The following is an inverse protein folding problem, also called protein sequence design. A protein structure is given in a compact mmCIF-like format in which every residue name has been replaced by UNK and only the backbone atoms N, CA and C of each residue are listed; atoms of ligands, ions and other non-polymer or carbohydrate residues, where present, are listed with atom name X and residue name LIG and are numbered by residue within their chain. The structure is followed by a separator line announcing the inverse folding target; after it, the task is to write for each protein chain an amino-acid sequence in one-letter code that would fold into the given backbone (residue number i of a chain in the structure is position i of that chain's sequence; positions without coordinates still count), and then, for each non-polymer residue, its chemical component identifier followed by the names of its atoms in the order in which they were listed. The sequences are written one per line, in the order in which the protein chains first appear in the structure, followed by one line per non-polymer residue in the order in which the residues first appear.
data_IF_817198169720
#
_entry.id   IF_817198169720
#
_cell.length_a   1.000
_cell.length_b   1.000
_cell.length_c   1.000
_cell.angle_alpha   90.00
_cell.angle_beta   90.00
_cell.angle_gamma   90.00
#
_symmetry.space_group_name_H-M   'P 1'
#
loop_
_entity.id
_entity.type
_entity.pdbx_description
1 polymer ?
#
# COMPACT_ATOMS: atom_id res chain seq x y z
N UNK A 1 -11.82 -2.25 7.57
CA UNK A 1 -11.10 -2.05 7.25
C UNK A 1 -10.54 -3.38 5.80
N UNK A 2 -10.30 -2.65 4.57
CA UNK A 2 -9.84 -3.77 3.90
C UNK A 2 -11.06 -4.49 3.06
N UNK A 3 -12.06 -3.89 2.80
CA UNK A 3 -13.20 -4.74 1.85
C UNK A 3 -12.69 -4.78 0.87
N UNK A 4 -13.45 -5.72 0.41
CA UNK A 4 -12.61 -6.11 -1.09
C UNK A 4 -11.20 -6.32 -1.55
N UNK A 5 -10.44 -6.50 -0.51
CA UNK A 5 -8.67 -6.66 -0.88
C UNK A 5 -8.36 -7.35 -1.53
N UNK A 6 -9.57 -9.16 -1.28
CA UNK A 6 -8.93 -10.60 -1.37
C UNK A 6 -9.64 -10.41 -3.02
N UNK A 7 -10.87 -9.47 -3.09
CA UNK A 7 -11.56 -9.50 -4.30
C UNK A 7 -10.69 -8.96 -5.57
N UNK A 8 -9.48 -8.29 -5.60
CA UNK A 8 -8.96 -7.10 -6.68
C UNK A 8 -7.94 -8.96 -7.30
N UNK A 9 -8.03 -8.71 -8.48
CA UNK A 9 -6.98 -9.51 -8.85
C UNK A 9 -5.72 -9.36 -9.29
N UNK A 10 -5.14 -9.10 -7.78
CA UNK A 10 -3.81 -8.62 -7.73
C UNK A 10 -2.60 -9.05 -8.54
N UNK A 11 -2.74 -11.01 -9.38
CA UNK A 11 -1.93 -11.40 -10.14
C UNK A 11 -1.96 -11.13 -11.44
N UNK A 12 -2.71 -10.32 -11.71
CA UNK A 12 -2.94 -9.73 -13.10
C UNK A 12 -2.57 -8.65 -13.50
N UNK A 13 -1.69 -7.94 -12.17
CA UNK A 13 -1.31 -6.61 -12.42
C UNK A 13 0.36 -7.00 -11.67
N UNK A 14 0.87 -6.30 -12.38
CA UNK A 14 2.43 -5.73 -11.98
C UNK A 14 3.09 -4.95 -11.16
N UNK A 15 3.70 -4.92 -10.11
CA UNK A 15 4.84 -3.54 -9.44
C UNK A 15 6.54 -3.87 -10.56
N UNK A 16 7.44 -2.81 -10.02
CA UNK A 16 8.56 -3.04 -10.56
C UNK A 16 9.22 -3.93 -10.32
N UNK A 17 8.89 -5.14 -9.61
CA UNK A 17 9.46 -6.51 -9.49
C UNK A 17 8.23 -7.61 -10.11
N UNK A 18 7.85 -7.22 -10.73
CA UNK A 18 6.64 -8.48 -11.36
C UNK A 18 5.51 -8.55 -10.82
N UNK A 19 5.18 -9.59 -10.51
CA UNK A 19 2.99 -9.82 -10.22
C UNK A 19 2.75 -9.34 -9.04
N UNK A 20 2.06 -8.79 -8.44
CA UNK A 20 1.65 -7.66 -7.59
C UNK A 20 0.76 -8.37 -6.41
N UNK A 21 0.76 -9.97 -6.43
CA UNK A 21 0.34 -10.89 -5.48
C UNK A 21 0.58 -10.70 -3.86
N UNK A 22 1.74 -9.93 -3.88
CA UNK A 22 2.40 -9.30 -2.64
C UNK A 22 2.08 -8.11 -2.21
N UNK A 23 0.98 -7.24 -3.10
CA UNK A 23 0.39 -6.28 -2.69
C UNK A 23 -0.72 -6.72 -0.88
N UNK A 24 -1.51 -6.85 -1.22
CA UNK A 24 -2.12 -7.65 0.28
C UNK A 24 -1.67 -7.50 1.34
N UNK A 25 -0.60 -8.33 1.08
CA UNK A 25 0.17 -8.27 2.60
C UNK A 25 1.09 -7.00 3.45
N UNK A 26 1.37 -5.99 2.08
CA UNK A 26 1.95 -4.70 1.94
C UNK A 26 0.87 -4.01 2.96
N UNK A 27 -0.68 -4.09 2.56
CA UNK A 27 -1.28 -3.20 2.58
C UNK A 27 -2.08 -3.42 4.50
N UNK A 28 -1.67 -4.56 4.66
CA UNK A 28 -2.50 -5.16 6.14
C UNK A 28 -0.63 -4.96 6.51
N UNK A 29 0.59 -5.01 5.99
CA UNK A 29 1.67 -4.63 7.26
C UNK A 29 1.41 -3.30 7.36
N UNK A 30 0.92 -2.30 6.58
CA UNK A 30 0.92 -0.62 7.17
C UNK A 30 0.05 -0.46 8.23
N UNK A 31 -0.99 -1.58 8.41
CA UNK A 31 -1.75 -1.58 10.13
C UNK A 31 -1.49 -2.12 10.73
N UNK A 32 -0.08 -2.63 11.04
CA UNK A 32 0.09 -3.68 12.13
C UNK A 32 0.41 -2.63 13.48
N UNK A 33 0.00 -3.85 14.12
CA UNK A 33 0.56 -3.22 16.00
C UNK A 33 2.23 -3.20 15.67
N UNK A 34 2.96 -4.11 15.19
CA UNK A 34 4.59 -3.90 15.02
C UNK A 34 5.31 -2.59 14.21
N UNK A 35 6.11 -1.81 14.69
CA UNK A 35 6.45 -0.94 14.51
C UNK A 35 7.61 -1.18 13.12
N UNK A 36 8.00 -2.00 13.25
CA UNK A 36 8.67 -3.05 12.32
C UNK A 36 8.22 -3.24 11.27
N UNK A 37 6.78 -4.30 11.39
CA UNK A 37 6.19 -4.32 9.98
C UNK A 37 5.61 -3.46 9.41
N UNK A 38 5.16 -2.18 9.77
CA UNK A 38 5.25 -0.92 9.29
C UNK A 38 5.78 -0.06 8.47
N UNK A 39 7.08 -0.47 8.63
CA UNK A 39 7.99 0.49 8.66
C UNK A 39 8.67 -0.59 7.04
N UNK A 40 8.62 -1.81 7.13
CA UNK A 40 9.34 -2.89 5.99
C UNK A 40 7.94 -2.53 4.77
N UNK A 41 6.85 -2.50 5.35
CA UNK A 41 5.56 -2.69 4.30
C UNK A 41 5.45 -1.44 3.40
N UNK A 42 6.09 0.08 4.16
CA UNK A 42 6.20 1.24 3.91
C UNK A 42 7.40 0.89 2.97
N UNK A 43 8.34 0.71 2.84
CA UNK A 43 9.04 0.33 2.37
C UNK A 43 8.86 -0.39 1.24
N UNK A 44 8.36 -1.40 1.36
CA UNK A 44 7.74 -2.05 -0.38
C UNK A 44 7.09 -1.68 -0.89
N UNK A 45 6.21 -0.75 -0.07
CA UNK A 45 5.08 0.16 -1.29
C UNK A 45 6.09 1.09 -2.19
N UNK A 46 6.98 2.18 -1.62
CA UNK A 46 8.21 2.82 -2.21
C UNK A 46 8.62 1.80 -3.04
N UNK A 47 9.51 0.54 -2.60
CA UNK A 47 10.38 0.08 -3.51
C UNK A 47 9.52 -0.94 -4.25
N UNK A 48 8.81 -1.15 -4.46
CA UNK A 48 7.64 -1.98 -5.25
C UNK A 48 6.48 -1.54 -5.59
N UNK A 49 5.90 -1.27 -5.27
CA UNK A 49 4.45 -0.46 -5.83
C UNK A 49 4.18 0.82 -6.17
N UNK A 50 5.05 1.70 -5.77
CA UNK A 50 5.31 2.99 -6.21
C UNK A 50 6.96 3.56 -6.34
N UNK A 51 7.16 2.20 -7.29
CA UNK A 51 9.01 2.76 -7.58
C UNK A 51 8.99 3.89 -8.28
N UNK A 52 10.29 4.65 -7.38
CA UNK A 52 10.67 6.12 -7.98
C UNK A 52 9.75 6.93 -8.69
N UNK A 53 8.78 7.11 -8.29
CA UNK A 53 7.73 8.01 -8.35
C UNK A 53 6.78 6.99 -9.61
N UNK A 54 6.90 5.90 -10.14
CA UNK A 54 6.28 5.51 -10.94
C UNK A 54 4.86 4.93 -10.76
N UNK A 55 3.53 4.83 -11.29
CA UNK A 55 2.35 4.60 -10.99
C UNK A 55 1.59 3.60 -11.96
N UNK A 56 1.90 2.22 -11.34
CA UNK A 56 1.24 1.09 -12.05
C UNK A 56 -0.18 0.17 -11.91
N UNK A 57 -0.98 -0.08 -12.36
CA UNK A 57 -1.96 -0.61 -11.94
C UNK A 57 -2.47 -1.13 -10.54
N UNK A 58 -1.41 -1.68 -10.10
CA UNK A 58 -1.64 -2.40 -8.60
C UNK A 58 -1.48 -0.80 -7.51
N UNK A 59 -0.65 -0.15 -7.97
CA UNK A 59 -0.22 1.70 -7.59
C UNK A 59 -2.04 2.19 -7.12
N UNK A 60 -2.45 2.34 -8.24
CA UNK A 60 -4.31 2.66 -8.67
C UNK A 60 -5.03 1.66 -7.65
N UNK A 61 -4.89 0.44 -7.99
CA UNK A 61 -5.62 -0.27 -6.97
C UNK A 61 -5.38 -0.29 -5.39
N UNK A 62 -4.72 0.20 -4.73
CA UNK A 62 -4.00 0.39 -3.72
C UNK A 62 -4.71 1.52 -2.80
N UNK A 63 -5.20 2.65 -3.45
CA UNK A 63 -5.72 3.49 -3.50
C UNK A 63 -6.79 4.07 -2.20
N UNK A 64 -7.78 3.28 -2.49
CA UNK A 64 -9.15 3.43 -1.75
C UNK A 64 -8.41 2.67 -0.39
N UNK A 65 -8.05 1.28 -0.15
CA UNK A 65 -7.18 0.97 1.11
C UNK A 65 -6.36 1.43 1.69
N UNK A 66 -5.32 2.70 1.41
CA UNK A 66 -4.54 3.74 1.55
C UNK A 66 -5.16 4.85 2.35
N UNK A 67 -6.55 5.27 2.00
CA UNK A 67 -7.30 5.83 2.18
C UNK A 67 -8.60 5.17 3.36
N UNK A 68 -8.52 4.57 3.90
CA UNK A 68 -9.26 3.82 4.83
C UNK A 68 -8.28 3.55 5.81
N UNK A 69 -6.78 3.12 5.70
CA UNK A 69 -6.11 3.32 6.60
C UNK A 69 -6.06 4.67 7.07
N UNK A 70 -5.78 5.68 6.39
CA UNK A 70 -5.01 7.22 6.60
C UNK A 70 -6.79 7.96 7.02
N UNK A 71 -7.57 7.24 7.63
CA UNK A 71 -9.17 7.81 8.15
C UNK A 71 -9.27 7.43 9.30
N UNK A 72 -8.53 5.61 9.62
CA UNK A 72 -8.91 5.11 10.94
C UNK A 72 -8.17 5.56 12.02
N UNK A 73 -8.60 6.19 13.23
CA UNK A 73 -7.89 6.44 14.14
C UNK A 73 -7.06 5.56 14.85
N UNK A 74 -7.21 4.40 14.89
CA UNK A 74 -6.47 3.08 14.97
C UNK A 74 -4.95 2.88 14.59
N UNK A 75 -5.25 3.12 13.12
CA UNK A 75 -3.79 3.28 12.78
C UNK A 75 -2.88 3.99 13.39
N UNK A 76 -1.39 3.10 12.95
CA UNK A 76 -0.38 4.04 14.00
C UNK A 76 0.45 4.45 12.53
N UNK A 77 1.12 5.64 12.86
CA UNK A 77 2.22 6.38 11.50
C UNK A 77 1.19 6.42 10.44
N UNK A 78 -0.17 6.65 10.70
CA UNK A 78 -0.43 7.73 9.52
C UNK A 78 -0.23 8.64 8.57
N UNK A 79 0.55 9.46 8.94
CA UNK A 79 1.14 10.36 8.39
C UNK A 79 1.97 9.80 7.40
N UNK A 80 2.89 8.57 7.66
CA UNK A 80 3.08 8.11 6.34
C UNK A 80 2.72 7.50 5.28
N UNK A 81 1.33 7.12 5.73
CA UNK A 81 -0.04 6.49 4.43
C UNK A 81 0.18 7.96 3.88
N UNK A 82 -0.41 9.18 4.54
CA UNK A 82 -0.44 10.14 3.48
C UNK A 82 0.24 10.83 2.58
N UNK A 83 1.36 10.84 3.18
CA UNK A 83 2.68 10.93 2.46
C UNK A 83 2.87 10.24 1.47
N UNK A 84 3.11 8.60 1.46
CA UNK A 84 2.71 7.94 0.26
C UNK A 84 1.50 8.27 -0.48
N UNK A 85 -0.11 8.73 -0.31
CA UNK A 85 -1.22 8.98 -0.90
C UNK A 85 -0.88 10.18 -2.01
N UNK A 86 0.00 11.60 -1.01
CA UNK A 86 0.53 12.27 -2.27
C UNK A 86 1.38 12.34 -2.95
N UNK A 87 2.47 11.59 -2.32
CA UNK A 87 3.69 11.11 -3.62
C UNK A 87 3.08 10.46 -4.66
N UNK A 88 1.77 9.85 -4.52
CA UNK A 88 1.20 8.86 -5.89
C UNK A 88 0.03 9.90 -6.81
N UNK A 89 -0.12 11.52 -6.08
CA UNK A 89 -1.08 12.06 -6.62
C UNK A 89 -0.50 13.41 -7.26
N UNK A 90 1.00 13.60 -7.10
CA UNK A 90 2.13 14.90 -7.54
C UNK A 90 1.32 15.81 -7.04
#
# INVERSE_FOLDING_TARGET
MFSGIDEVDWASMEHAYGPADDVPVLLRGLASADAAERESALDGMYGAVHHQGDVYACTLACIPFLFELAVDPDVQDRGSVVELLTSIGG
#
